data_IF_482585977596
#
_entry.id   IF_482585977596
#
_cell.length_a   1.000
_cell.length_b   1.000
_cell.length_c   1.000
_cell.angle_alpha   90.00
_cell.angle_beta   90.00
_cell.angle_gamma   90.00
#
_symmetry.space_group_name_H-M   'P 1'
#
loop_
_entity.id
_entity.type
_entity.pdbx_description
1 polymer ?
#
# COMPACT_ATOMS: atom_id res chain seq x y z
N UNK A 1 9.38 -50.44 -48.57
CA UNK A 1 9.47 -49.07 -47.50
C UNK A 1 9.60 -49.54 -46.54
N UNK A 2 10.59 -48.67 -45.90
CA UNK A 2 10.93 -49.15 -44.31
C UNK A 2 10.27 -48.55 -43.32
N UNK A 3 8.96 -49.13 -42.94
CA UNK A 3 8.72 -48.56 -41.93
C UNK A 3 9.22 -48.13 -40.46
N UNK A 4 9.41 -47.23 -40.27
CA UNK A 4 9.57 -46.85 -38.89
C UNK A 4 9.03 -46.81 -37.89
N UNK A 5 9.46 -47.67 -36.87
CA UNK A 5 8.94 -48.03 -35.65
C UNK A 5 8.94 -46.43 -34.87
N UNK A 6 7.40 -45.83 -34.72
CA UNK A 6 7.38 -44.76 -33.91
C UNK A 6 7.63 -44.91 -32.13
N UNK A 7 8.79 -44.36 -31.84
CA UNK A 7 8.81 -44.95 -30.22
C UNK A 7 7.64 -43.90 -29.43
N UNK A 8 6.56 -44.50 -28.77
CA UNK A 8 5.46 -43.97 -27.83
C UNK A 8 6.34 -43.53 -26.70
N UNK A 9 5.83 -42.43 -26.03
CA UNK A 9 6.32 -41.87 -24.66
C UNK A 9 5.70 -43.04 -23.71
N UNK A 10 6.69 -43.71 -22.99
CA UNK A 10 6.60 -43.93 -21.62
C UNK A 10 5.94 -43.39 -20.23
N UNK A 11 4.90 -44.04 -19.54
CA UNK A 11 4.65 -43.33 -18.13
C UNK A 11 4.99 -43.10 -17.58
N UNK A 12 6.10 -43.30 -17.04
CA UNK A 12 6.90 -43.13 -16.09
C UNK A 12 7.93 -41.93 -16.83
N UNK A 13 8.31 -41.55 -18.00
CA UNK A 13 8.48 -40.49 -18.30
C UNK A 13 7.80 -39.37 -18.41
N UNK A 14 6.79 -39.63 -18.65
CA UNK A 14 5.18 -38.20 -18.39
C UNK A 14 4.95 -38.01 -16.66
N UNK A 15 5.23 -39.10 -16.39
CA UNK A 15 4.98 -38.52 -14.54
C UNK A 15 5.99 -38.34 -13.78
N UNK A 16 7.35 -37.99 -13.85
CA UNK A 16 8.71 -37.88 -13.55
C UNK A 16 8.77 -36.12 -14.59
N UNK A 17 8.43 -36.18 -15.41
CA UNK A 17 7.68 -34.47 -15.78
C UNK A 17 6.66 -33.50 -15.29
N UNK A 18 5.95 -33.88 -14.92
CA UNK A 18 4.52 -33.41 -14.20
C UNK A 18 5.26 -33.21 -12.76
N UNK A 19 6.06 -34.22 -12.48
CA UNK A 19 6.43 -33.86 -10.87
C UNK A 19 7.85 -32.76 -10.72
N UNK A 20 8.75 -32.77 -12.12
CA UNK A 20 9.74 -31.75 -11.65
C UNK A 20 9.13 -30.70 -11.99
N UNK A 21 7.85 -30.35 -12.60
CA UNK A 21 7.38 -28.69 -13.15
C UNK A 21 6.47 -28.63 -11.68
N UNK A 22 5.91 -29.70 -11.24
CA UNK A 22 5.42 -29.43 -9.76
C UNK A 22 6.26 -28.63 -8.77
N UNK A 23 7.08 -29.26 -8.70
CA UNK A 23 8.48 -29.06 -7.60
C UNK A 23 9.00 -27.54 -7.77
N UNK A 24 8.84 -26.96 -9.41
CA UNK A 24 9.54 -25.51 -10.03
C UNK A 24 8.63 -24.72 -9.82
N UNK A 25 7.60 -24.83 -10.01
CA UNK A 25 6.09 -24.15 -9.96
C UNK A 25 5.65 -23.32 -8.42
N UNK A 26 6.27 -24.86 -7.24
CA UNK A 26 6.14 -24.26 -5.63
C UNK A 26 6.78 -23.55 -5.57
N UNK A 27 8.11 -23.47 -5.76
CA UNK A 27 9.34 -22.45 -5.56
C UNK A 27 8.95 -21.24 -6.14
N UNK A 28 8.51 -21.02 -7.40
CA UNK A 28 8.47 -20.06 -8.13
C UNK A 28 6.95 -18.82 -7.67
N UNK A 29 6.07 -19.94 -7.41
CA UNK A 29 4.69 -19.32 -6.57
C UNK A 29 5.40 -18.80 -5.25
N UNK A 30 6.04 -19.45 -4.72
CA UNK A 30 6.18 -18.78 -3.06
C UNK A 30 7.14 -17.35 -3.48
N UNK A 31 8.24 -17.46 -4.08
CA UNK A 31 8.91 -16.14 -4.43
C UNK A 31 7.75 -15.09 -5.30
N UNK A 32 6.57 -15.42 -6.08
CA UNK A 32 6.19 -14.46 -6.75
C UNK A 32 5.29 -13.82 -5.68
N UNK A 33 4.68 -14.65 -4.60
CA UNK A 33 3.91 -13.77 -4.13
C UNK A 33 4.78 -12.50 -3.00
N UNK A 34 6.15 -12.81 -2.65
CA UNK A 34 6.62 -11.90 -1.59
C UNK A 34 7.06 -10.60 -3.06
N UNK A 35 7.76 -11.07 -3.88
CA UNK A 35 7.50 -9.76 -5.21
C UNK A 35 6.57 -9.21 -5.02
N UNK A 36 5.44 -9.75 -5.26
CA UNK A 36 4.19 -8.93 -5.45
C UNK A 36 3.72 -7.96 -4.33
N UNK A 37 3.86 -8.28 -3.00
CA UNK A 37 3.24 -7.80 -1.83
C UNK A 37 4.43 -6.45 -1.80
N UNK A 38 6.27 -6.77 -1.89
CA UNK A 38 7.25 -5.65 -2.33
C UNK A 38 6.58 -4.58 -3.25
N UNK A 39 6.68 -4.81 -4.34
CA UNK A 39 5.39 -4.08 -5.53
C UNK A 39 4.66 -3.21 -4.48
N UNK A 40 3.62 -3.92 -4.09
CA UNK A 40 2.29 -3.02 -3.46
C UNK A 40 3.20 -2.08 -2.75
N UNK A 41 3.86 -2.30 -1.74
CA UNK A 41 4.81 -1.65 -0.96
C UNK A 41 5.41 -0.32 -1.63
N UNK A 42 6.23 -0.58 -2.38
CA UNK A 42 6.84 0.35 -3.60
C UNK A 42 5.42 1.20 -3.81
N UNK A 43 4.76 0.95 -4.27
CA UNK A 43 3.56 1.87 -5.17
C UNK A 43 2.70 2.31 -4.03
N UNK A 44 2.50 1.95 -2.57
CA UNK A 44 2.03 2.96 -1.65
C UNK A 44 3.26 4.00 -1.01
N UNK A 45 4.30 3.02 -1.06
CA UNK A 45 5.31 4.47 -0.62
C UNK A 45 5.67 5.53 -1.51
N UNK A 46 4.92 5.46 -3.20
CA UNK A 46 5.18 6.50 -3.77
C UNK A 46 4.28 7.27 -3.58
N UNK A 47 2.75 6.69 -3.56
CA UNK A 47 1.52 7.40 -3.65
C UNK A 47 1.67 8.22 -2.56
N UNK A 48 1.94 8.22 -1.46
CA UNK A 48 2.18 8.74 -0.36
C UNK A 48 2.84 9.89 -0.63
N UNK A 49 4.06 9.45 -0.71
CA UNK A 49 5.32 10.51 -1.23
C UNK A 49 4.72 11.56 -2.20
N UNK A 50 4.05 11.30 -3.30
CA UNK A 50 3.51 12.02 -4.27
C UNK A 50 2.62 13.27 -3.61
N UNK A 51 1.75 12.62 -2.87
CA UNK A 51 0.88 13.24 -2.06
C UNK A 51 1.40 14.35 -1.00
N UNK A 52 2.77 13.96 -0.69
CA UNK A 52 3.34 15.26 0.29
C UNK A 52 3.64 16.26 -0.58
N UNK A 53 3.93 16.03 -2.05
CA UNK A 53 4.54 17.09 -2.60
C UNK A 53 2.94 17.97 -3.68
N UNK A 54 2.32 17.47 -3.30
CA UNK A 54 0.94 18.17 -3.67
C UNK A 54 0.29 18.88 -2.65
N UNK A 55 0.73 17.97 -1.42
CA UNK A 55 0.11 19.03 -0.43
C UNK A 55 0.89 20.22 0.09
N UNK A 56 2.63 20.12 -0.17
CA UNK A 56 3.28 21.12 -0.31
C UNK A 56 2.72 22.27 -0.94
N UNK A 57 2.37 22.05 -2.65
CA UNK A 57 2.18 22.95 -3.67
C UNK A 57 0.70 23.90 -3.30
N UNK A 58 -0.07 22.69 -2.46
CA UNK A 58 -1.56 23.39 -1.92
C UNK A 58 -1.22 24.55 -0.91
N UNK A 59 -0.57 23.84 0.26
CA UNK A 59 -0.18 25.05 1.25
C UNK A 59 0.25 26.39 0.63
N UNK A 60 1.33 26.44 0.16
CA UNK A 60 2.23 27.08 -1.25
C UNK A 60 0.59 28.47 -1.50
N UNK A 61 -0.20 27.68 -2.10
CA UNK A 61 -1.24 28.25 -2.47
C UNK A 61 -2.19 28.77 -2.06
N UNK A 62 -2.65 28.52 -1.01
CA UNK A 62 -3.63 28.57 0.21
C UNK A 62 -3.26 29.21 1.45
N UNK A 63 -2.66 30.22 1.29
CA UNK A 63 -2.46 31.17 2.33
C UNK A 63 -1.50 30.58 3.66
N UNK A 64 -0.59 29.41 3.39
CA UNK A 64 0.06 28.67 4.07
C UNK A 64 -0.74 27.84 5.15
N UNK A 65 -1.95 27.35 4.73
CA UNK A 65 -2.77 26.31 5.19
C UNK A 65 -3.23 24.86 3.93
N UNK A 66 -2.96 23.76 5.15
CA UNK A 66 -3.49 22.76 4.23
C UNK A 66 -4.84 22.33 4.33
N UNK A 67 -5.77 23.24 4.79
CA UNK A 67 -7.01 22.93 5.30
C UNK A 67 -8.08 24.50 5.05
N UNK A 68 -9.12 24.33 4.69
CA UNK A 68 -9.73 25.94 4.66
C UNK A 68 -10.75 25.71 5.21
N UNK A 69 -11.50 24.57 5.50
CA UNK A 69 -12.45 23.87 6.64
C UNK A 69 -12.63 22.34 7.10
N UNK A 70 -13.56 22.77 8.16
CA UNK A 70 -13.74 21.38 8.63
C UNK A 70 -13.81 20.44 7.18
N UNK A 71 -14.75 20.64 6.22
CA UNK A 71 -15.07 19.00 5.47
C UNK A 71 -14.64 19.80 4.28
N UNK A 72 -13.35 20.38 4.12
CA UNK A 72 -12.06 20.95 2.66
C UNK A 72 -11.00 21.26 3.22
N UNK A 73 -10.36 19.86 3.28
CA UNK A 73 -8.60 19.66 4.41
C UNK A 73 -7.96 18.38 3.39
N UNK A 74 -6.72 18.69 3.54
CA UNK A 74 -5.89 17.73 2.63
C UNK A 74 -5.92 16.22 2.59
N UNK A 75 -6.74 15.94 3.37
CA UNK A 75 -7.59 14.60 3.20
C UNK A 75 -8.61 14.14 2.18
N UNK A 76 -9.49 15.37 2.36
CA UNK A 76 -10.60 15.24 1.73
C UNK A 76 -10.55 15.68 0.05
N UNK A 77 -9.41 16.24 -0.38
CA UNK A 77 -9.11 16.56 -2.38
C UNK A 77 -9.11 15.40 -2.40
N UNK A 78 -10.28 15.66 -3.76
CA UNK A 78 -10.00 14.34 -4.64
C UNK A 78 -8.98 13.77 -5.05
N UNK A 79 -7.90 14.65 -5.56
CA UNK A 79 -6.70 13.96 -5.78
C UNK A 79 -5.62 13.24 -4.53
N UNK A 80 -5.94 13.69 -3.38
CA UNK A 80 -5.76 13.15 -2.20
C UNK A 80 -6.40 11.85 -2.14
N UNK A 81 -7.55 11.78 -2.40
CA UNK A 81 -9.01 10.70 -1.61
C UNK A 81 -8.12 9.40 -2.83
N UNK A 82 -7.88 9.85 -4.04
CA UNK A 82 -7.40 8.91 -4.94
C UNK A 82 -6.21 8.17 -4.95
N UNK A 83 -5.24 9.19 -3.79
CA UNK A 83 -4.00 8.30 -3.92
C UNK A 83 -3.81 7.05 -2.65
N UNK A 84 -5.33 8.32 -1.17
CA UNK A 84 -5.41 7.23 -0.29
C UNK A 84 -6.07 5.76 -0.48
N UNK A 85 -7.00 6.23 -1.54
CA UNK A 85 -7.75 4.95 -2.50
C UNK A 85 -7.01 3.67 -3.06
N UNK A 86 -5.76 4.06 -4.02
CA UNK A 86 -4.75 3.79 -4.25
C UNK A 86 -3.91 2.95 -2.93
N UNK A 87 -3.27 3.43 -2.31
CA UNK A 87 -2.63 2.68 -1.22
C UNK A 87 -3.57 1.61 -0.55
N UNK A 88 -5.05 1.74 -0.31
CA UNK A 88 -5.58 1.16 0.30
C UNK A 88 -5.83 0.17 -0.15
N UNK A 89 -6.03 0.02 -2.20
CA UNK A 89 -5.99 -1.17 -2.84
C UNK A 89 -4.95 -1.85 -2.71
N UNK A 90 -3.52 -1.43 -3.07
CA UNK A 90 -2.33 -1.58 -3.00
C UNK A 90 -1.83 -2.99 -1.92
N UNK A 91 -2.42 -2.40 -0.40
CA UNK A 91 -2.47 -2.69 0.91
C UNK A 91 -3.17 -3.79 1.03
N UNK A 92 -4.29 -4.35 0.06
CA UNK A 92 -5.23 -5.56 0.40
C UNK A 92 -5.75 -5.30 1.85
N UNK A 93 -6.15 -4.64 2.46
CA UNK A 93 -6.78 -3.97 3.67
C UNK A 93 -8.46 -3.57 3.28
N UNK A 94 -9.06 -4.46 3.91
CA UNK A 94 -11.06 -4.61 3.64
C UNK A 94 -11.94 -2.94 4.16
N UNK A 95 -11.03 -2.27 4.84
CA UNK A 95 -11.56 -1.34 6.15
C UNK A 95 -11.53 0.09 5.65
N UNK A 96 -12.14 0.52 5.28
CA UNK A 96 -12.79 2.20 4.27
C UNK A 96 -11.04 3.24 5.48
N UNK A 97 -11.13 3.98 4.33
CA UNK A 97 -10.33 4.66 4.33
C UNK A 97 -11.29 6.20 5.82
N UNK A 98 -10.78 6.07 6.44
CA UNK A 98 -10.95 7.04 7.81
C UNK A 98 -10.19 8.15 7.78
N UNK A 99 -11.13 9.44 7.02
CA UNK A 99 -11.04 10.74 7.11
C UNK A 99 -11.48 11.20 8.55
N UNK A 100 -10.89 10.99 9.68
CA UNK A 100 -11.02 11.27 10.39
C UNK A 100 -10.84 12.61 11.08
N UNK A 101 -12.06 13.26 10.76
CA UNK A 101 -11.74 15.03 11.19
C UNK A 101 -11.89 15.08 12.50
N UNK A 102 -12.54 13.65 13.24
CA UNK A 102 -12.81 13.82 14.92
C UNK A 102 -13.03 12.69 15.50
N UNK A 103 -12.32 11.97 16.12
CA UNK A 103 -12.63 10.31 16.37
C UNK A 103 -13.22 8.83 15.67
N UNK A 104 -12.42 8.10 15.03
CA UNK A 104 -12.13 6.88 15.77
C UNK A 104 -11.37 5.96 14.91
N UNK A 105 -9.82 6.06 15.40
CA UNK A 105 -9.28 4.97 14.80
C UNK A 105 -10.03 3.25 15.47
N UNK A 106 -10.95 3.07 14.36
CA UNK A 106 -10.95 1.64 14.85
C UNK A 106 -9.96 0.59 14.38
N UNK A 107 -9.14 0.32 15.46
CA UNK A 107 -8.14 -1.38 15.29
C UNK A 107 -8.35 -1.85 14.01
N UNK A 108 -7.31 -2.01 13.55
CA UNK A 108 -6.26 -2.64 12.28
C UNK A 108 -6.24 -2.15 11.22
N UNK A 109 -5.05 -2.28 10.43
CA UNK A 109 -4.75 -1.69 8.80
C UNK A 109 -5.30 -0.59 8.01
N UNK A 110 -6.25 0.20 8.48
CA UNK A 110 -6.94 1.23 7.98
C UNK A 110 -5.21 2.45 7.25
N UNK A 111 -5.92 2.79 6.41
CA UNK A 111 -5.16 4.20 5.52
C UNK A 111 -6.22 5.40 6.04
N UNK A 112 -5.08 5.79 7.13
CA UNK A 112 -5.13 6.84 7.98
C UNK A 112 -5.16 8.25 7.46
N UNK A 113 -5.72 9.35 7.45
CA UNK A 113 -5.43 10.39 7.40
C UNK A 113 -5.67 11.39 8.17
N UNK A 114 -5.11 12.62 8.86
CA UNK A 114 -5.17 13.38 9.83
C UNK A 114 -4.68 15.02 9.45
N UNK A 115 -5.59 15.77 9.17
CA UNK A 115 -5.20 16.99 8.89
C UNK A 115 -5.45 18.44 9.82
N UNK A 116 -4.77 19.40 9.85
CA UNK A 116 -4.49 20.33 10.76
C UNK A 116 -4.41 21.88 9.79
N UNK A 117 -4.48 22.78 10.32
CA UNK A 117 -4.22 23.97 9.38
C UNK A 117 -2.92 24.40 9.06
N UNK A 118 -2.00 23.71 9.37
CA UNK A 118 -0.56 23.72 9.19
C UNK A 118 0.11 22.66 9.67
N UNK A 119 -0.39 21.33 9.86
CA UNK A 119 0.01 20.24 9.68
C UNK A 119 -0.68 19.07 9.20
N UNK A 120 -0.03 17.96 9.06
CA UNK A 120 -1.05 16.73 8.27
C UNK A 120 -0.11 15.21 8.86
N UNK A 121 -0.35 14.24 9.09
CA UNK A 121 -0.14 13.71 8.24
C UNK A 121 -1.06 11.80 7.66
N UNK A 122 0.09 10.98 6.93
CA UNK A 122 -0.90 10.41 6.68
C UNK A 122 -0.13 9.30 6.48
N UNK A 123 -1.11 7.44 6.97
CA UNK A 123 -0.37 6.65 7.23
C UNK A 123 -1.18 5.49 6.23
N UNK A 124 -0.60 4.83 5.75
CA UNK A 124 -1.02 3.37 4.73
C UNK A 124 -0.68 2.15 5.77
N UNK A 125 -0.79 1.10 5.53
CA UNK A 125 -0.66 -0.12 5.49
C UNK A 125 -0.07 -0.97 4.65
N UNK A 126 1.68 -1.51 5.11
CA UNK A 126 2.09 -2.09 4.20
C UNK A 126 1.43 -3.60 4.16
N UNK A 127 1.61 -4.12 2.53
CA UNK A 127 0.79 -5.34 1.98
C UNK A 127 2.16 -6.25 2.82
N UNK A 128 3.09 -6.25 2.75
CA UNK A 128 3.87 -7.51 2.72
C UNK A 128 4.06 -7.85 4.42
N UNK A 129 3.53 -6.72 5.40
CA UNK A 129 3.09 -6.81 6.60
C UNK A 129 2.09 -5.82 7.15
N UNK A 130 1.03 -6.26 7.38
CA UNK A 130 0.10 -5.95 8.07
C UNK A 130 -0.30 -5.18 9.80
N UNK A 131 0.86 -5.49 10.00
CA UNK A 131 1.39 -4.90 11.76
C UNK A 131 2.68 -3.34 11.06
N UNK A 132 2.67 -3.40 10.02
CA UNK A 132 3.77 -2.16 9.52
C UNK A 132 2.95 -0.92 8.52
N UNK A 133 3.67 -0.06 8.77
CA UNK A 133 2.35 1.02 7.75
C UNK A 133 3.30 1.94 7.58
N UNK A 134 3.49 2.37 6.77
CA UNK A 134 4.54 3.54 6.13
C UNK A 134 3.66 4.70 6.35
N UNK A 135 4.39 6.08 6.81
CA UNK A 135 3.43 7.62 7.63
C UNK A 135 4.77 8.38 6.59
N UNK A 136 3.73 9.11 6.38
CA UNK A 136 4.29 10.55 5.78
C UNK A 136 3.34 11.64 6.47
N UNK A 137 4.44 13.15 6.51
CA UNK A 137 3.92 14.29 7.09
C UNK A 137 3.84 15.27 6.85
N UNK A 138 3.85 16.28 6.89
CA UNK A 138 4.19 18.17 6.58
C UNK A 138 5.22 18.48 7.18
N UNK A 139 6.03 17.70 8.02
CA UNK A 139 7.38 18.07 8.65
C UNK A 139 8.48 17.05 7.64
N UNK A 140 8.06 16.13 6.39
CA UNK A 140 8.61 16.06 6.04
C UNK A 140 9.50 13.90 6.46
N UNK A 141 8.62 13.62 7.26
CA UNK A 141 9.06 12.26 7.73
C UNK A 141 8.48 11.48 6.91
N UNK A 142 9.14 10.23 6.37
CA UNK A 142 8.71 9.46 5.67
C UNK A 142 9.23 8.31 5.94
N UNK A 143 8.83 7.17 7.06
CA UNK A 143 9.17 5.76 7.63
C UNK A 143 8.40 4.81 8.17
N UNK A 144 8.78 3.96 8.56
CA UNK A 144 8.09 2.45 9.10
C UNK A 144 7.03 2.79 10.35
N UNK A 145 6.51 2.55 10.49
CA UNK A 145 5.71 2.59 11.65
C UNK A 145 5.16 1.63 12.18
N UNK A 146 4.70 1.20 13.33
CA UNK A 146 3.52 0.72 13.75
C UNK A 146 2.61 0.57 13.45
N UNK A 147 1.45 -0.05 12.96
CA UNK A 147 0.05 0.28 12.13
C UNK A 147 -0.78 0.88 13.67
N UNK A 148 -0.62 0.56 14.55
CA UNK A 148 -1.26 1.46 16.09
C UNK A 148 -0.61 2.84 16.10
N UNK A 149 0.59 3.16 15.66
CA UNK A 149 1.57 4.36 15.70
C UNK A 149 1.20 5.74 15.69
N UNK A 150 0.38 6.09 15.03
CA UNK A 150 -0.06 7.59 14.84
C UNK A 150 -1.90 7.38 15.65
N UNK A 151 -1.29 8.29 16.67
CA UNK A 151 -1.89 8.28 17.51
C UNK A 151 -3.55 9.13 16.72
N UNK A 152 -4.82 9.18 17.26
CA UNK A 152 -6.23 9.57 16.67
C UNK A 152 -6.01 11.20 16.59
N UNK A 153 -5.30 11.87 17.23
CA UNK A 153 -4.85 13.55 16.87
C UNK A 153 -3.93 13.81 16.44
N UNK A 154 -2.60 13.24 16.53
CA UNK A 154 -1.62 13.49 16.24
C UNK A 154 -1.32 14.00 14.49
N UNK A 155 -0.66 15.02 14.09
CA UNK A 155 -0.05 15.51 12.89
C UNK A 155 0.99 15.04 12.13
N UNK A 156 1.85 14.12 13.37
CA UNK A 156 3.15 14.24 12.78
C UNK A 156 3.48 12.18 12.83
N UNK A 157 4.41 11.86 12.15
CA UNK A 157 5.06 10.54 12.44
C UNK A 157 5.79 10.32 13.69
N UNK A 158 4.82 9.38 14.40
CA UNK A 158 5.89 9.09 16.30
C UNK A 158 7.13 8.49 15.31
#
# INVERSE_FOLDING_TARGET
>A
MKKMLQRGFTLIELLVVIAIIGILAAVVLASLNDARSSGSDAAIKQGLGNMRSQAEIYYNSNNFRYYTSATANACDDSSAVSVLEGARNASGVATAYTGDTNGTASSNARVTCHAAAQAWVVTAPLASDNTRAWCVDSTGAAKEIAVAGVGTTAYACP
#
